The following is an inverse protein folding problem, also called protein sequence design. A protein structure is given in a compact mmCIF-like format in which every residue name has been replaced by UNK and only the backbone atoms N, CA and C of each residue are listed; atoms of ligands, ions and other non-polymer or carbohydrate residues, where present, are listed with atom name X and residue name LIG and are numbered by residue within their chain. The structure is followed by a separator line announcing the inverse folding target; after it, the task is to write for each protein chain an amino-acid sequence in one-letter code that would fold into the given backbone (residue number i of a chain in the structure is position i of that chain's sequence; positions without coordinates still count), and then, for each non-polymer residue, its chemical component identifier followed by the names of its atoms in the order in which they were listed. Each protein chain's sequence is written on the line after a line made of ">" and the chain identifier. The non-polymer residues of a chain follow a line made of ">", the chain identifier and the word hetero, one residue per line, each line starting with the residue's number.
data_IF_004909349359
#
_entry.id   IF_004909349359
#
_cell.length_a   1.000
_cell.length_b   1.000
_cell.length_c   1.000
_cell.angle_alpha   90.00
_cell.angle_beta   90.00
_cell.angle_gamma   90.00
#
_symmetry.space_group_name_H-M   'P 1'
#
loop_
_entity.id
_entity.type
_entity.pdbx_description
1 polymer ?
#
# COMPACT_ATOMS: atom_id res chain seq x y z
N UNK A 1 -17.38 2.03 23.15
CA UNK A 1 -16.18 2.23 22.68
C UNK A 1 -15.78 3.52 24.22
N UNK A 2 -14.54 3.29 24.95
CA UNK A 2 -14.40 4.25 25.86
C UNK A 2 -14.41 5.93 25.27
N UNK A 3 -15.16 6.73 26.02
CA UNK A 3 -15.08 8.12 25.80
C UNK A 3 -14.20 9.03 25.45
N UNK A 4 -12.91 8.70 26.51
CA UNK A 4 -11.62 9.11 26.19
C UNK A 4 -10.88 8.79 25.19
N UNK A 5 -11.41 7.21 24.64
CA UNK A 5 -10.52 6.89 23.41
C UNK A 5 -11.04 7.70 22.55
N UNK A 6 -12.47 7.69 21.83
CA UNK A 6 -12.89 8.15 20.88
C UNK A 6 -12.80 9.56 20.76
N UNK A 7 -12.50 10.41 21.97
CA UNK A 7 -12.36 11.86 21.78
C UNK A 7 -10.89 11.93 21.36
N UNK A 8 -9.80 11.25 21.65
CA UNK A 8 -8.16 11.17 21.47
C UNK A 8 -8.25 10.88 19.38
N UNK A 9 -9.08 9.85 19.10
CA UNK A 9 -9.23 9.29 17.81
C UNK A 9 -10.15 10.56 17.35
N UNK A 10 -10.97 11.43 17.24
CA UNK A 10 -11.95 12.32 16.82
C UNK A 10 -10.23 13.72 16.88
N UNK A 11 -9.70 13.83 17.84
CA UNK A 11 -8.58 14.77 17.65
C UNK A 11 -7.36 14.97 16.73
N UNK A 12 -7.35 13.02 16.49
CA UNK A 12 -6.55 12.79 15.50
C UNK A 12 -6.58 12.66 14.18
N UNK A 13 -7.96 12.51 13.79
CA UNK A 13 -8.85 12.81 12.85
C UNK A 13 -9.02 14.12 12.18
N UNK A 14 -9.30 15.04 13.12
CA UNK A 14 -8.72 16.74 12.93
C UNK A 14 -7.70 17.15 12.77
N UNK A 15 -6.30 15.85 12.96
CA UNK A 15 -4.79 16.16 12.94
C UNK A 15 -4.92 15.98 10.94
N UNK A 16 -5.25 15.17 11.14
CA UNK A 16 -5.21 14.48 9.73
C UNK A 16 -6.09 14.99 8.53
N UNK A 17 -7.08 15.53 9.14
CA UNK A 17 -8.01 16.40 8.18
C UNK A 17 -7.38 17.71 7.43
N UNK A 18 -6.65 18.28 8.58
CA UNK A 18 -5.81 19.41 8.51
C UNK A 18 -4.44 19.45 7.21
N UNK A 19 -4.11 18.25 7.13
CA UNK A 19 -3.10 17.62 6.57
C UNK A 19 -3.28 17.14 5.03
N UNK A 20 -4.79 17.20 4.65
CA UNK A 20 -5.13 16.89 3.58
C UNK A 20 -4.32 17.96 2.14
N UNK A 21 -4.31 17.44 1.54
CA UNK A 21 -3.77 18.67 0.15
C UNK A 21 -4.21 18.16 -0.82
N UNK A 22 -4.63 19.15 -1.76
CA UNK A 22 -4.98 18.99 -2.87
C UNK A 22 -3.94 18.10 -4.55
N UNK A 23 -2.87 18.31 -3.90
CA UNK A 23 -1.71 17.68 -4.81
C UNK A 23 -0.88 17.05 -3.63
N UNK A 24 -0.13 16.13 -4.33
CA UNK A 24 0.44 14.66 -3.66
C UNK A 24 1.66 14.57 -4.90
N UNK A 25 3.06 14.14 -4.24
CA UNK A 25 4.09 13.81 -5.77
C UNK A 25 4.46 12.38 -5.09
N UNK A 26 4.27 11.39 -5.52
CA UNK A 26 4.40 10.02 -5.01
C UNK A 26 5.66 9.61 -6.11
N UNK A 27 6.58 9.76 -4.85
CA UNK A 27 8.53 9.25 -5.75
C UNK A 27 8.41 7.51 -5.48
N UNK A 28 8.96 7.72 -6.47
CA UNK A 28 8.74 6.13 -7.26
C UNK A 28 7.94 5.26 -7.26
N UNK A 29 6.74 6.29 -8.07
CA UNK A 29 5.67 5.65 -8.67
C UNK A 29 5.64 5.54 -10.20
N UNK A 30 4.94 4.31 -10.45
CA UNK A 30 4.85 4.26 -11.97
C UNK A 30 3.93 4.63 -12.50
N UNK A 31 3.85 4.56 -13.55
CA UNK A 31 2.46 5.28 -15.13
C UNK A 31 1.36 4.18 -14.96
N UNK A 32 1.47 2.81 -14.81
CA UNK A 32 0.69 2.24 -14.92
C UNK A 32 0.30 0.97 -13.06
N UNK A 33 -1.10 0.67 -13.07
CA UNK A 33 -1.18 0.05 -12.28
C UNK A 33 -0.36 -1.79 -12.00
N UNK A 34 -0.14 -2.05 -13.05
CA UNK A 34 0.70 -3.03 -13.24
C UNK A 34 2.94 -2.95 -12.69
N UNK A 35 2.57 -1.44 -13.27
CA UNK A 35 4.22 -1.20 -13.35
C UNK A 35 4.64 -0.87 -11.79
N UNK A 36 3.31 -0.60 -11.32
CA UNK A 36 3.34 0.31 -9.89
C UNK A 36 3.92 -1.42 -9.02
N UNK A 37 2.88 -2.46 -9.29
CA UNK A 37 3.34 -3.85 -8.65
C UNK A 37 4.09 -4.94 -9.31
N UNK A 38 4.67 -4.55 -10.35
CA UNK A 38 5.97 -5.15 -11.03
C UNK A 38 7.50 -4.31 -10.26
N UNK A 39 7.29 -2.99 -10.32
CA UNK A 39 8.41 -2.47 -9.84
C UNK A 39 8.58 -2.75 -8.26
N UNK A 40 7.38 -3.10 -7.46
CA UNK A 40 7.56 -3.20 -6.26
C UNK A 40 7.63 -4.30 -5.50
N UNK A 41 7.52 -5.72 -6.54
CA UNK A 41 8.28 -7.15 -5.85
C UNK A 41 8.90 -7.00 -6.70
N UNK A 42 9.61 -6.78 -7.74
CA UNK A 42 11.35 -6.89 -8.14
C UNK A 42 11.94 -6.35 -6.46
N UNK A 43 11.32 -4.70 -6.13
CA UNK A 43 12.30 -4.05 -4.86
C UNK A 43 12.12 -5.08 -3.75
N UNK A 44 11.24 -5.73 -3.44
CA UNK A 44 11.11 -6.99 -2.41
C UNK A 44 11.78 -7.97 -2.62
N UNK A 45 11.56 -8.52 -3.83
CA UNK A 45 12.93 -9.93 -4.37
C UNK A 45 14.81 -9.55 -3.58
N UNK A 46 14.51 -8.33 -3.94
CA UNK A 46 16.05 -7.63 -4.14
C UNK A 46 16.47 -7.27 -2.86
N UNK A 47 15.56 -6.67 -2.13
CA UNK A 47 15.94 -5.37 -0.61
C UNK A 47 15.93 -6.90 0.81
N UNK A 48 17.06 -6.75 1.57
CA UNK A 48 16.89 -7.65 2.20
C UNK A 48 15.85 -7.16 3.32
N UNK A 49 15.60 -8.06 4.62
CA UNK A 49 14.30 -8.24 5.71
C UNK A 49 14.57 -6.96 6.48
N UNK A 50 15.80 -6.46 6.69
CA UNK A 50 15.98 -4.94 7.41
C UNK A 50 15.92 -3.69 6.82
N UNK A 51 15.16 -3.16 5.83
CA UNK A 51 15.24 -2.59 4.86
C UNK A 51 14.20 -2.09 4.36
N UNK A 52 13.09 -2.29 4.49
CA UNK A 52 11.49 -2.50 4.41
C UNK A 52 10.99 -0.98 3.83
N UNK A 53 11.60 0.16 5.11
CA UNK A 53 10.94 1.25 4.85
C UNK A 53 11.30 2.49 4.57
N UNK A 54 12.55 1.55 3.59
CA UNK A 54 13.33 2.45 2.77
C UNK A 54 13.28 1.67 1.17
N UNK A 55 12.05 1.48 0.95
CA UNK A 55 11.80 0.33 -0.05
C UNK A 55 10.85 1.98 -0.87
N UNK A 56 11.52 2.19 -2.42
CA UNK A 56 11.25 3.30 -3.06
C UNK A 56 9.54 2.99 -3.82
N UNK A 57 9.66 2.03 -4.22
CA UNK A 57 8.25 1.44 -4.84
C UNK A 57 7.01 1.13 -4.10
N UNK A 58 7.11 1.22 -2.83
CA UNK A 58 6.42 1.08 -2.01
C UNK A 58 5.94 2.58 -1.12
N UNK A 59 5.26 2.82 -0.67
CA UNK A 59 4.71 4.10 0.53
C UNK A 59 5.65 3.71 1.58
N UNK A 60 6.57 4.74 2.31
CA UNK A 60 7.25 4.82 3.10
C UNK A 60 6.24 4.91 4.58
N UNK A 61 6.99 5.47 5.27
CA UNK A 61 5.89 5.56 6.89
C UNK A 61 5.80 7.04 6.46
N UNK A 62 6.42 7.78 6.16
CA UNK A 62 6.47 9.13 5.58
C UNK A 62 4.96 9.40 4.91
N UNK A 63 4.98 8.86 3.78
CA UNK A 63 3.82 8.34 2.61
C UNK A 63 2.65 8.00 3.04
N UNK A 64 2.61 7.10 3.74
CA UNK A 64 1.82 6.64 4.52
C UNK A 64 0.83 7.56 5.64
N UNK A 65 1.80 8.20 6.69
CA UNK A 65 1.48 8.85 6.99
C UNK A 65 0.28 10.66 6.73
N UNK A 66 1.60 11.00 5.44
CA UNK A 66 0.74 12.30 5.27
C UNK A 66 -0.15 12.12 3.71
N UNK A 67 0.21 11.20 3.42
CA UNK A 67 -0.99 10.71 2.44
C UNK A 67 -1.74 10.04 2.38
N UNK A 68 -1.59 8.92 2.16
CA UNK A 68 -2.41 7.42 2.73
C UNK A 68 -3.99 7.98 4.18
N UNK A 69 -3.06 8.29 5.62
CA UNK A 69 -4.03 8.45 6.37
C UNK A 69 -5.42 9.54 5.92
N UNK A 70 -4.74 10.39 6.09
CA UNK A 70 -5.41 11.45 5.59
C UNK A 70 -6.57 11.60 4.60
N UNK A 71 -5.99 10.60 3.50
CA UNK A 71 -7.03 10.28 2.31
C UNK A 71 -8.02 9.40 2.99
N UNK A 72 -7.93 8.41 3.96
CA UNK A 72 -8.42 7.28 4.00
C UNK A 72 -9.21 7.21 5.42
N UNK A 73 -9.64 8.53 5.82
CA UNK A 73 -10.62 9.45 6.86
C UNK A 73 -12.31 8.85 7.03
N UNK A 74 -12.56 9.01 5.85
CA UNK A 74 -14.01 8.96 5.66
C UNK A 74 -14.21 7.15 5.18
N UNK A 75 -13.36 6.48 4.96
CA UNK A 75 -13.16 5.13 5.00
C UNK A 75 -13.71 3.79 6.45
N UNK A 76 -14.56 3.71 6.46
CA UNK A 76 -15.16 2.64 7.33
C UNK A 76 -14.14 1.56 7.85
N UNK A 77 -12.91 1.58 8.19
CA UNK A 77 -11.95 0.30 8.37
C UNK A 77 -11.41 0.68 9.64
N UNK A 78 -10.67 -0.27 10.09
CA UNK A 78 -10.04 0.22 11.43
C UNK A 78 -9.13 1.13 11.38
N UNK A 79 -8.22 0.95 10.04
CA UNK A 79 -7.56 2.02 10.22
C UNK A 79 -7.74 3.93 10.05
N UNK A 80 -8.73 4.11 10.00
CA UNK A 80 -9.84 5.39 9.62
C UNK A 80 -10.20 5.69 11.28
N UNK A 81 -10.45 4.70 12.24
CA UNK A 81 -11.23 4.68 13.18
C UNK A 81 -10.14 4.17 14.10
N UNK A 82 -8.84 4.47 14.47
CA UNK A 82 -7.99 4.16 14.82
C UNK A 82 -6.81 5.24 15.17
N UNK A 83 -6.44 5.83 16.54
CA UNK A 83 -5.44 6.72 16.81
C UNK A 83 -4.08 6.28 15.42
N UNK A 84 -3.65 8.00 15.21
CA UNK A 84 -2.61 7.88 14.27
C UNK A 84 -1.74 7.06 14.71
N UNK A 85 -1.31 6.88 15.74
CA UNK A 85 0.18 5.70 16.16
C UNK A 85 -0.51 4.49 16.29
N UNK A 86 -1.35 3.97 16.65
CA UNK A 86 -2.30 2.56 16.38
C UNK A 86 -2.37 2.05 14.99
N UNK A 87 -3.04 3.10 13.92
CA UNK A 87 -3.20 3.15 12.88
C UNK A 87 -1.67 2.44 11.87
N UNK A 88 -0.85 3.19 12.16
CA UNK A 88 0.76 3.35 11.10
C UNK A 88 1.21 1.88 12.48
N UNK A 89 1.26 1.44 13.62
CA UNK A 89 1.80 0.55 13.58
C UNK A 89 0.73 -0.80 13.17
N UNK A 90 -0.51 -0.70 13.30
CA UNK A 90 -1.09 -1.99 12.70
C UNK A 90 -1.03 -2.17 10.81
N UNK A 91 -0.52 -0.67 10.38
CA UNK A 91 0.00 -1.16 8.64
C UNK A 91 1.50 -1.45 8.63
N UNK A 92 2.65 -1.65 10.03
CA UNK A 92 3.58 -1.56 9.66
C UNK A 92 3.33 -3.39 9.88
N UNK A 93 2.86 -3.60 10.94
CA UNK A 93 2.45 -5.09 11.39
C UNK A 93 2.00 -5.78 9.97
N UNK A 94 1.01 -5.59 9.46
CA UNK A 94 0.72 -6.12 8.18
C UNK A 94 1.18 -6.11 6.72
N UNK A 95 2.33 -4.94 6.93
CA UNK A 95 3.43 -4.98 6.27
C UNK A 95 4.16 -5.79 6.07
N UNK A 96 4.98 -5.91 7.39
CA UNK A 96 6.07 -7.04 7.43
C UNK A 96 5.42 -8.11 7.30
N UNK A 97 4.48 -8.78 7.97
CA UNK A 97 4.17 -9.84 7.12
C UNK A 97 3.80 -10.48 6.03
N UNK A 98 2.86 -9.31 5.17
CA UNK A 98 2.90 -9.27 3.97
C UNK A 98 3.98 -9.39 2.80
N UNK A 99 5.08 -8.34 3.20
CA UNK A 99 6.60 -8.62 2.26
C UNK A 99 7.04 -9.61 2.56
N UNK A 100 6.91 -10.66 3.81
CA UNK A 100 7.79 -11.84 4.53
C UNK A 100 6.77 -12.76 3.32
N UNK A 101 5.51 -13.00 3.00
CA UNK A 101 4.98 -13.94 2.37
C UNK A 101 5.83 -14.06 1.19
N UNK A 102 5.47 -12.52 0.32
CA UNK A 102 5.52 -12.36 -0.84
C UNK A 102 7.04 -13.05 -0.98
N UNK A 103 7.87 -12.41 0.07
CA UNK A 103 9.63 -12.96 -0.42
C UNK A 103 9.87 -14.56 -0.09
N UNK A 104 8.75 -14.91 0.49
CA UNK A 104 8.61 -16.39 0.44
C UNK A 104 8.57 -17.17 -0.60
N UNK A 105 7.12 -16.60 -1.40
CA UNK A 105 6.45 -16.78 -2.76
C UNK A 105 7.10 -16.57 -3.94
N UNK A 106 8.37 -15.70 -3.66
CA UNK A 106 9.54 -15.07 -4.86
C UNK A 106 10.73 -15.95 -4.35
N UNK A 107 10.77 -16.91 -3.31
CA UNK A 107 12.15 -17.63 -2.79
C UNK A 107 12.55 -18.28 -3.98
N UNK A 108 13.59 -18.28 -4.31
CA UNK A 108 14.15 -19.08 -5.92
C UNK A 108 13.96 -18.84 -6.73
N UNK A 109 13.42 -17.66 -7.27
CA UNK A 109 12.67 -17.32 -8.64
C UNK A 109 14.00 -16.43 -9.01
N UNK A 110 13.95 -16.17 -10.45
CA UNK A 110 15.12 -15.35 -11.37
C UNK A 110 14.40 -14.48 -12.41
N UNK A 111 14.93 -13.71 -12.91
CA UNK A 111 14.66 -13.24 -14.05
C UNK A 111 13.51 -12.13 -14.16
N UNK A 112 13.39 -11.66 -15.30
CA UNK A 112 11.54 -10.56 -14.78
C UNK A 112 10.98 -10.56 -14.19
N UNK A 113 10.45 -10.01 -13.70
CA UNK A 113 8.63 -10.51 -13.52
C UNK A 113 7.62 -9.36 -14.44
N UNK A 114 6.55 -10.35 -14.26
CA UNK A 114 5.85 -9.89 -15.44
C UNK A 114 4.63 -10.28 -14.62
N UNK A 115 3.33 -8.85 -14.86
CA UNK A 115 2.32 -9.57 -14.43
C UNK A 115 1.20 -9.38 -14.95
N UNK A 116 0.71 -10.42 -15.31
CA UNK A 116 -0.94 -10.89 -15.94
C UNK A 116 -1.88 -9.52 -15.58
N UNK A 117 -2.58 -9.54 -16.81
CA UNK A 117 -3.18 -8.01 -16.68
C UNK A 117 -4.23 -8.19 -15.35
N UNK A 118 -4.21 -7.25 -15.06
CA UNK A 118 -5.37 -7.06 -13.74
C UNK A 118 -6.75 -6.76 -14.54
N UNK A 119 -7.82 -7.90 -13.98
CA UNK A 119 -8.92 -7.79 -14.49
C UNK A 119 -9.73 -6.16 -14.36
N UNK A 120 -10.24 -5.76 -15.57
CA UNK A 120 -10.96 -4.91 -15.60
C UNK A 120 -12.65 -5.03 -15.74
N UNK A 121 -13.81 -4.12 -15.07
CA UNK A 121 -13.67 -3.11 -14.11
C UNK A 121 -12.55 -3.11 -12.71
N UNK A 122 -11.31 -2.05 -13.04
CA UNK A 122 -10.74 -2.55 -11.45
C UNK A 122 -12.06 -1.68 -10.28
N UNK A 123 -11.37 -2.85 -9.02
CA UNK A 123 -12.03 -2.42 -7.99
C UNK A 123 -11.80 -1.07 -7.29
N UNK A 124 -12.06 0.19 -7.49
CA UNK A 124 -10.98 1.71 -6.91
C UNK A 124 -12.37 2.24 -5.86
N UNK A 125 -11.46 1.89 -4.96
CA UNK A 125 -12.00 2.92 -3.64
C UNK A 125 -11.59 4.52 -4.00
N UNK A 126 -12.72 5.44 -4.33
CA UNK A 126 -12.29 6.36 -4.16
C UNK A 126 -11.95 6.90 -2.42
N UNK A 127 -11.04 7.46 -2.46
CA UNK A 127 -10.33 8.07 -1.46
C UNK A 127 -10.57 9.80 -1.35
N UNK A 128 -9.78 10.45 -0.46
CA UNK A 128 -10.73 11.83 -0.48
C UNK A 128 -9.88 12.63 -1.87
N UNK A 129 -8.64 12.83 -1.76
CA UNK A 129 -7.78 13.31 -3.18
C UNK A 129 -7.26 12.41 -4.01
N UNK A 130 -7.17 11.10 -3.72
CA UNK A 130 -6.61 9.84 -3.90
C UNK A 130 -7.22 9.18 -4.86
N UNK A 131 -7.17 8.10 -5.92
CA UNK A 131 -7.76 6.58 -6.16
C UNK A 131 -6.89 5.47 -5.52
N UNK A 132 -7.89 5.08 -4.74
CA UNK A 132 -7.20 3.15 -4.12
C UNK A 132 -7.62 2.57 -5.23
N UNK A 133 -6.76 1.56 -5.81
CA UNK A 133 -6.86 0.39 -6.36
C UNK A 133 -7.41 -0.90 -5.43
N UNK A 134 -7.85 -1.21 -5.08
CA UNK A 134 -8.14 -2.61 -4.29
C UNK A 134 -7.42 -3.48 -5.28
N UNK A 135 -6.10 -4.55 -4.34
CA UNK A 135 -5.66 -5.33 -4.99
C UNK A 135 -6.20 -7.17 -4.16
N UNK A 136 -6.76 -7.83 -5.16
CA UNK A 136 -7.01 -8.91 -4.84
C UNK A 136 -5.97 -10.03 -5.01
N UNK A 137 -6.18 -10.95 -5.84
CA UNK A 137 -5.10 -11.81 -6.65
C UNK A 137 -4.29 -11.45 -8.06
N UNK A 138 -3.17 -11.28 -7.88
CA UNK A 138 -1.83 -10.55 -9.20
C UNK A 138 -0.91 -12.02 -9.33
N UNK A 139 -1.28 -12.56 -10.90
CA UNK A 139 -1.11 -13.39 -11.57
C UNK A 139 0.73 -13.03 -12.04
N UNK A 140 1.57 -13.36 -11.72
CA UNK A 140 2.40 -12.96 -12.40
C UNK A 140 3.86 -14.30 -12.62
N UNK A 141 4.74 -14.14 -14.14
CA UNK A 141 5.31 -14.94 -14.21
C UNK A 141 6.92 -14.70 -13.97
N UNK A 142 7.94 -15.45 -13.74
CA UNK A 142 9.00 -15.16 -13.67
C UNK A 142 9.86 -16.55 -13.24
N UNK A 143 11.09 -16.78 -13.99
CA UNK A 143 11.71 -17.48 -13.90
C UNK A 143 11.10 -18.86 -14.81
N UNK A 144 10.51 -18.74 -15.89
CA UNK A 144 8.83 -19.66 -15.99
C UNK A 144 8.14 -20.32 -15.12
N UNK A 145 7.93 -19.63 -14.25
CA UNK A 145 6.74 -20.40 -13.14
C UNK A 145 5.94 -18.83 -13.15
N UNK A 146 4.63 -19.49 -13.35
CA UNK A 146 3.46 -18.91 -13.06
C UNK A 146 3.52 -18.82 -11.55
N UNK A 147 3.51 -17.48 -10.72
CA UNK A 147 2.97 -17.54 -9.57
C UNK A 147 1.74 -16.66 -9.26
N UNK A 148 1.52 -16.53 -7.52
CA UNK A 148 -0.13 -15.99 -7.03
C UNK A 148 0.27 -15.07 -6.05
N UNK A 149 0.24 -13.62 -5.78
CA UNK A 149 0.70 -13.24 -5.08
C UNK A 149 -0.92 -12.86 -4.48
N UNK A 150 -1.29 -12.42 -3.01
CA UNK A 150 -2.35 -11.83 -2.63
C UNK A 150 -2.04 -10.87 -1.84
N UNK A 151 -1.06 -10.96 -0.98
CA UNK A 151 -0.43 -9.69 -0.48
C UNK A 151 -0.33 -8.27 -0.28
N UNK A 152 -0.60 -7.93 -1.84
CA UNK A 152 -0.65 -6.68 -2.16
C UNK A 152 -1.58 -6.22 -2.12
N UNK A 153 -2.57 -4.92 -0.88
CA UNK A 153 -4.11 -5.18 -0.91
C UNK A 153 -4.27 -3.55 -1.47
N UNK A 154 -3.52 -2.83 -1.73
CA UNK A 154 -4.03 -1.75 -1.91
C UNK A 154 -3.06 -0.89 -3.04
N UNK A 155 -3.04 -0.40 -4.21
CA UNK A 155 -2.60 0.79 -5.00
C UNK A 155 -2.97 1.89 -4.73
N UNK A 156 -2.28 2.92 -4.37
CA UNK A 156 -2.53 4.70 -4.59
C UNK A 156 -2.70 4.98 -6.17
N UNK A 157 -3.11 5.64 -6.64
CA UNK A 157 -3.06 6.82 -7.83
C UNK A 157 -3.67 8.01 -6.94
N UNK A 158 -2.53 9.12 -7.94
CA UNK A 158 -2.72 10.30 -8.04
C UNK A 158 -1.85 11.18 -9.33
N UNK A 159 -2.96 11.77 -10.15
CA UNK A 159 -2.44 12.33 -11.54
C UNK A 159 -1.59 11.26 -12.09
N UNK A 160 -2.05 10.11 -12.70
CA UNK A 160 -1.85 9.27 -13.18
C UNK A 160 -0.41 8.53 -12.96
N UNK A 161 -0.54 8.40 -11.42
CA UNK A 161 0.73 8.02 -11.13
C UNK A 161 0.49 7.35 -9.54
N UNK A 162 1.49 6.08 -10.00
CA UNK A 162 0.88 4.72 -9.12
C UNK A 162 1.89 4.42 -8.39
N UNK A 163 1.35 4.30 -6.84
CA UNK A 163 2.04 3.23 -5.88
C UNK A 163 2.05 2.21 -4.96
N UNK A 164 2.56 1.10 -5.29
CA UNK A 164 1.84 0.37 -3.68
C UNK A 164 2.13 0.99 -2.59
N UNK A 165 0.59 0.93 -1.82
CA UNK A 165 1.00 1.67 -0.44
C UNK A 165 0.34 0.31 0.90
N UNK A 166 -0.39 -0.51 0.53
CA UNK A 166 -0.85 -1.36 2.10
C UNK A 166 -0.38 -2.85 1.26
N UNK A 167 0.18 -3.68 2.03
CA UNK A 167 0.22 -5.10 2.20
C UNK A 167 -0.82 -5.41 3.48
N UNK A 168 -0.81 -7.15 3.12
CA UNK A 168 -1.33 -7.69 4.47
C UNK A 168 -1.44 -9.26 3.91
N UNK A 169 -1.81 -9.89 4.86
CA UNK A 169 -1.96 -11.97 4.79
C UNK A 169 -3.77 -11.78 4.97
#
# INVERSE_FOLDING_TARGET
>A
MDPKRAAEIEKDRAVLRSELKENYSLNGSADTLEGAIENALTEIRVTPRNSEDKMKFSCNPDEIRKIYLPNNLDQKNIVAESKIEDAMYLLLVRRMAGIDKIRQTLSGTSGKIKIAPIKTPHNVRKLNKINGYVIGDVRLETGGKTLRIDEIKLVIEHKNKFKVCTYGT
#
